data_IF_050163429050
#
_entry.id   IF_050163429050
#
_cell.length_a   1.000
_cell.length_b   1.000
_cell.length_c   1.000
_cell.angle_alpha   90.00
_cell.angle_beta   90.00
_cell.angle_gamma   90.00
#
_symmetry.space_group_name_H-M   'P 1'
#
loop_
_entity.id
_entity.type
_entity.pdbx_description
1 polymer ?
#
# COMPACT_ATOMS: atom_id res chain seq x y z
N UNK A 1 20.22 -5.02 0.10
CA UNK A 1 19.00 -5.36 0.31
C UNK A 1 17.79 -4.47 -0.26
N UNK A 2 16.67 -4.23 0.27
CA UNK A 2 15.51 -3.89 -0.23
C UNK A 2 15.90 -2.77 0.25
N UNK A 3 15.71 -1.83 0.98
CA UNK A 3 16.42 -0.70 1.04
C UNK A 3 17.53 0.33 0.13
N UNK A 4 18.66 -0.68 -0.02
CA UNK A 4 19.49 -0.46 -1.05
C UNK A 4 19.08 -0.20 -2.34
N UNK A 5 18.04 -0.53 -2.63
CA UNK A 5 17.64 -0.71 -4.09
C UNK A 5 16.53 0.27 -4.64
N UNK A 6 16.01 0.84 -3.09
CA UNK A 6 15.44 2.30 -2.91
C UNK A 6 16.12 3.04 -3.23
N UNK A 7 17.64 3.06 -2.31
CA UNK A 7 18.50 4.41 -2.87
C UNK A 7 18.60 4.41 -4.66
N UNK A 8 18.90 3.21 -4.84
CA UNK A 8 19.44 3.38 -6.53
C UNK A 8 18.56 3.96 -7.04
N UNK A 9 17.22 3.77 -6.44
CA UNK A 9 16.05 4.12 -7.51
C UNK A 9 15.42 5.91 -7.01
N UNK A 10 16.08 6.25 -5.55
CA UNK A 10 16.26 7.94 -5.39
C UNK A 10 17.12 8.59 -6.18
N UNK A 11 18.40 7.89 -6.59
CA UNK A 11 19.32 8.57 -6.67
C UNK A 11 19.30 8.70 -8.08
N UNK A 12 19.11 7.38 -8.92
CA UNK A 12 18.92 7.15 -10.22
C UNK A 12 17.60 8.02 -11.10
N UNK A 13 16.53 8.47 -10.38
CA UNK A 13 15.47 9.23 -11.00
C UNK A 13 15.29 10.38 -10.06
N UNK A 14 15.94 10.69 -9.55
CA UNK A 14 15.87 12.18 -9.10
C UNK A 14 15.13 12.84 -8.12
N UNK A 15 14.34 11.44 -7.19
CA UNK A 15 13.76 11.49 -6.17
C UNK A 15 14.33 12.04 -4.99
N UNK A 16 14.13 13.62 -4.52
CA UNK A 16 14.59 13.82 -3.36
C UNK A 16 14.49 13.75 -1.87
N UNK A 17 15.00 13.54 -1.10
CA UNK A 17 14.53 13.18 -0.06
C UNK A 17 13.37 14.35 0.74
N UNK A 18 13.51 15.70 0.15
CA UNK A 18 11.92 16.22 0.78
C UNK A 18 10.71 15.35 -0.05
N UNK A 19 11.15 15.52 -1.46
CA UNK A 19 9.84 14.53 -1.58
C UNK A 19 9.19 13.18 -1.01
N UNK A 20 10.12 12.50 -0.51
CA UNK A 20 10.08 11.28 -0.21
C UNK A 20 9.07 12.00 1.22
N UNK A 21 9.69 12.87 2.16
CA UNK A 21 9.08 12.97 3.61
C UNK A 21 7.77 13.63 3.06
N UNK A 22 7.86 14.30 1.91
CA UNK A 22 6.02 15.07 1.71
C UNK A 22 5.32 13.82 1.80
N UNK A 23 5.45 13.08 0.92
CA UNK A 23 4.50 12.06 0.80
C UNK A 23 4.15 11.16 1.84
N UNK A 24 5.50 10.85 2.52
CA UNK A 24 5.04 9.74 3.85
C UNK A 24 4.33 10.63 4.92
N UNK A 25 4.76 12.24 5.17
CA UNK A 25 3.35 13.00 5.81
C UNK A 25 2.54 12.51 5.60
N UNK A 26 2.40 12.92 3.78
CA UNK A 26 0.63 12.84 3.28
C UNK A 26 -0.21 11.43 3.44
N UNK A 27 0.77 10.38 3.24
CA UNK A 27 0.52 8.69 3.80
C UNK A 27 -0.46 8.87 5.21
N UNK A 28 0.57 8.92 6.17
CA UNK A 28 0.17 9.30 7.90
C UNK A 28 -1.42 9.96 7.97
N UNK A 29 -1.15 11.23 7.09
CA UNK A 29 -2.56 12.15 7.25
C UNK A 29 -3.64 11.72 6.59
N UNK A 30 -3.65 11.07 5.64
CA UNK A 30 -4.49 10.48 4.65
C UNK A 30 -4.91 9.36 5.51
N UNK A 31 -4.30 8.26 6.21
CA UNK A 31 -4.84 7.28 7.08
C UNK A 31 -5.56 7.45 8.32
N UNK A 32 -4.62 8.77 9.25
CA UNK A 32 -5.42 9.21 10.24
C UNK A 32 -6.44 9.67 10.40
N UNK A 33 -6.70 10.43 8.45
CA UNK A 33 -8.08 10.68 8.62
C UNK A 33 -9.06 9.76 8.17
N UNK A 34 -9.05 8.70 7.42
CA UNK A 34 -9.41 7.88 7.02
C UNK A 34 -10.13 6.77 8.65
N UNK A 35 -9.06 6.48 9.23
CA UNK A 35 -9.63 5.99 10.54
C UNK A 35 -10.51 6.89 11.35
N UNK A 36 -10.31 8.57 11.78
CA UNK A 36 -11.08 9.33 12.07
C UNK A 36 -12.48 9.23 11.76
N UNK A 37 -12.88 8.92 10.06
CA UNK A 37 -13.75 9.03 9.52
C UNK A 37 -14.49 7.44 9.70
N UNK A 38 -13.73 6.83 10.35
CA UNK A 38 -14.61 5.23 10.58
C UNK A 38 -14.35 4.35 9.22
N UNK A 39 -13.58 4.64 8.15
CA UNK A 39 -13.51 4.44 6.39
C UNK A 39 -12.87 3.36 6.58
N UNK A 40 -12.56 2.32 7.73
CA UNK A 40 -11.52 1.18 7.53
C UNK A 40 -12.78 0.13 8.66
N UNK A 41 -13.25 0.22 8.74
CA UNK A 41 -14.34 -0.20 10.11
C UNK A 41 -15.12 -1.63 10.03
N UNK A 42 -15.49 -1.46 8.42
CA UNK A 42 -16.03 -2.67 7.76
C UNK A 42 -14.91 -3.24 6.81
N UNK A 43 -13.56 -3.06 6.79
CA UNK A 43 -12.48 -4.04 6.17
C UNK A 43 -11.98 -4.86 7.66
N UNK A 44 -11.80 -4.18 8.74
CA UNK A 44 -10.88 -4.43 10.19
C UNK A 44 -11.75 -5.53 10.74
N UNK A 45 -11.03 -6.89 11.18
CA UNK A 45 -12.21 -7.91 11.53
C UNK A 45 -11.43 -8.01 12.68
N UNK A 46 -12.08 -7.45 14.02
CA UNK A 46 -11.60 -7.68 15.71
C UNK A 46 -11.15 -8.52 16.27
N UNK A 47 -9.67 -8.66 16.40
CA UNK A 47 -9.23 -9.92 17.39
C UNK A 47 -8.96 -9.99 18.71
N UNK A 48 -9.51 -10.96 19.17
CA UNK A 48 -8.99 -10.96 20.82
C UNK A 48 -7.63 -11.83 20.71
N UNK A 49 -6.88 -11.04 21.71
CA UNK A 49 -5.11 -11.04 21.47
C UNK A 49 -4.79 -11.21 23.01
N UNK A 50 -3.61 -11.77 22.80
CA UNK A 50 -2.90 -11.95 24.52
C UNK A 50 -1.27 -11.06 23.98
N UNK A 51 -1.24 -10.04 24.55
CA UNK A 51 0.00 -9.22 24.07
C UNK A 51 0.99 -9.50 25.39
N UNK A 52 2.16 -9.86 25.08
CA UNK A 52 3.28 -9.50 25.89
C UNK A 52 3.83 -8.58 25.98
N UNK A 53 4.11 -7.79 27.09
CA UNK A 53 4.56 -6.64 27.08
C UNK A 53 5.75 -7.28 28.41
N UNK A 54 6.78 -6.76 28.31
CA UNK A 54 8.18 -6.59 29.33
C UNK A 54 7.75 -5.76 30.96
N UNK A 55 7.41 -6.45 32.14
CA UNK A 55 7.15 -5.83 33.46
C UNK A 55 8.23 -5.06 33.83
N UNK A 56 8.22 -3.87 34.88
CA UNK A 56 9.48 -3.72 35.09
C UNK A 56 10.26 -4.48 36.16
N UNK A 57 9.96 -5.66 37.05
CA UNK A 57 10.46 -6.33 37.25
C UNK A 57 11.62 -6.86 35.94
N UNK A 58 11.51 -6.76 34.82
CA UNK A 58 12.00 -7.72 33.66
C UNK A 58 10.73 -9.19 33.19
N UNK A 59 9.83 -9.78 33.99
CA UNK A 59 9.00 -10.33 33.87
C UNK A 59 8.17 -10.10 32.68
N UNK A 60 7.36 -11.23 31.89
CA UNK A 60 6.25 -10.78 30.97
C UNK A 60 5.33 -10.58 31.77
N UNK A 61 4.27 -9.52 31.11
CA UNK A 61 3.05 -9.32 31.54
C UNK A 61 1.94 -9.68 30.51
N UNK A 62 1.56 -10.29 30.43
CA UNK A 62 0.00 -10.64 29.44
C UNK A 62 -0.73 -10.26 29.93
N UNK A 63 -1.53 -9.27 28.69
CA UNK A 63 -2.62 -8.58 28.83
C UNK A 63 -3.86 -9.13 28.03
N UNK A 64 -4.62 -8.95 28.26
CA UNK A 64 -5.93 -9.02 27.34
C UNK A 64 -6.32 -8.31 26.54
N UNK A 65 -6.19 -7.68 24.82
CA UNK A 65 -6.61 -7.14 23.82
C UNK A 65 -7.36 -7.41 23.02
N UNK A 66 -8.15 -6.46 22.35
CA UNK A 66 -8.74 -5.93 21.09
C UNK A 66 -7.84 -5.68 20.22
N UNK A 67 -7.44 -5.96 19.11
CA UNK A 67 -7.07 -5.38 17.91
C UNK A 67 -8.45 -5.22 17.15
N UNK A 68 -8.86 -4.15 17.12
CA UNK A 68 -9.90 -3.66 16.59
C UNK A 68 -9.54 -2.57 15.07
N UNK A 69 -8.19 -1.94 15.33
CA UNK A 69 -7.44 -1.08 14.23
C UNK A 69 -5.95 -1.31 13.92
N UNK A 70 -5.59 -0.67 12.92
CA UNK A 70 -4.29 -0.43 12.52
C UNK A 70 -3.51 0.27 13.77
N UNK A 71 -2.44 0.09 14.41
CA UNK A 71 -1.87 0.95 15.49
C UNK A 71 -0.52 1.16 14.84
N UNK A 72 0.22 1.45 13.66
CA UNK A 72 1.49 1.56 13.22
C UNK A 72 1.39 3.08 12.71
N UNK A 73 0.34 3.82 12.91
CA UNK A 73 0.32 4.88 12.14
C UNK A 73 0.80 5.86 13.21
N UNK A 74 1.52 7.46 12.74
CA UNK A 74 1.73 8.12 13.20
C UNK A 74 1.21 9.63 13.14
N UNK A 75 -0.43 10.02 13.44
CA UNK A 75 -0.95 10.64 13.04
C UNK A 75 -0.38 12.29 13.62
N UNK A 76 0.43 12.05 14.81
CA UNK A 76 1.54 13.26 15.07
C UNK A 76 2.41 13.82 13.81
N UNK A 77 2.99 12.99 13.11
CA UNK A 77 4.01 12.73 12.11
C UNK A 77 4.11 14.62 11.58
N UNK A 78 5.44 15.17 11.72
CA UNK A 78 5.53 16.30 10.99
C UNK A 78 6.64 16.25 10.11
N UNK A 79 6.68 16.76 9.67
CA UNK A 79 8.08 17.12 8.18
C UNK A 79 9.40 17.82 8.79
N UNK A 80 9.48 18.44 10.06
CA UNK A 80 10.39 18.58 10.58
C UNK A 80 10.66 16.91 11.10
N UNK A 81 9.87 16.54 11.93
CA UNK A 81 10.09 14.70 12.77
C UNK A 81 10.71 13.52 11.28
N UNK A 82 10.26 13.97 10.41
CA UNK A 82 10.74 13.28 8.91
C UNK A 82 11.99 13.86 8.52
N UNK A 83 12.44 14.86 8.22
CA UNK A 83 13.63 15.51 8.15
C UNK A 83 14.50 15.10 9.18
N UNK A 84 14.47 15.24 10.35
CA UNK A 84 15.20 14.85 11.69
C UNK A 84 16.06 13.31 11.73
N UNK A 85 15.49 12.31 11.21
CA UNK A 85 15.53 11.06 10.64
C UNK A 85 16.75 10.89 9.79
N UNK A 86 17.67 10.23 10.86
CA UNK A 86 19.01 9.45 9.94
C UNK A 86 18.51 8.70 8.49
N UNK A 87 19.27 8.76 7.53
CA UNK A 87 18.96 7.64 6.45
C UNK A 87 19.40 6.41 7.41
N UNK A 88 18.82 5.19 7.10
CA UNK A 88 18.83 3.46 7.23
C UNK A 88 20.34 2.96 6.73
N UNK A 89 19.93 3.20 4.82
CA UNK A 89 20.69 2.40 4.22
C UNK A 89 22.05 3.07 3.53
N UNK A 90 22.73 3.92 3.64
CA UNK A 90 23.71 4.34 3.08
C UNK A 90 23.60 5.77 3.70
N UNK A 91 25.83 6.08 4.28
CA UNK A 91 25.59 7.24 4.88
C UNK A 91 25.16 8.82 4.66
N UNK A 92 24.96 8.78 3.45
CA UNK A 92 24.55 9.97 2.55
C UNK A 92 23.32 9.33 1.64
N UNK A 93 22.23 8.54 2.64
CA UNK A 93 21.24 7.98 1.33
C UNK A 93 20.14 9.33 2.05
N UNK A 94 18.99 8.87 1.46
CA UNK A 94 17.92 9.27 1.54
C UNK A 94 16.39 8.94 2.28
N UNK A 95 16.71 7.60 1.73
CA UNK A 95 15.86 6.60 2.97
C UNK A 95 16.09 6.33 4.42
N UNK A 96 14.64 6.42 4.88
CA UNK A 96 15.10 6.59 6.55
C UNK A 96 13.45 5.66 6.72
N UNK A 97 13.32 5.18 7.74
CA UNK A 97 12.14 4.90 8.96
C UNK A 97 11.23 5.64 8.60
N UNK A 98 10.72 6.66 8.18
CA UNK A 98 9.83 7.83 8.12
C UNK A 98 9.53 7.89 6.90
N UNK A 99 9.79 7.42 5.58
CA UNK A 99 9.86 7.30 3.73
C UNK A 99 9.54 6.08 3.73
N UNK A 100 9.90 4.62 4.46
CA UNK A 100 9.87 3.34 4.24
C UNK A 100 8.52 2.86 4.93
N UNK A 101 8.22 1.73 4.35
CA UNK A 101 6.88 1.32 4.61
C UNK A 101 7.66 0.00 6.46
N UNK A 102 6.50 0.36 7.59
CA UNK A 102 7.19 -0.47 8.59
C UNK A 102 6.76 -1.75 8.41
N UNK A 103 7.48 -2.24 9.27
CA UNK A 103 7.84 -3.97 9.61
C UNK A 103 6.49 -4.18 10.57
N UNK A 104 4.72 -5.07 9.91
CA UNK A 104 3.56 -5.37 10.39
C UNK A 104 3.52 -6.71 10.51
N UNK A 105 2.60 -7.00 10.94
CA UNK A 105 1.87 -8.24 10.99
C UNK A 105 0.40 -8.38 10.93
N UNK A 106 0.24 -9.14 10.00
CA UNK A 106 -1.61 -9.06 9.47
C UNK A 106 -2.08 -10.25 8.87
N UNK A 107 -3.18 -10.22 8.28
CA UNK A 107 -3.63 -11.37 7.62
C UNK A 107 -4.91 -10.91 6.62
N UNK A 108 -5.38 -10.81 5.63
CA UNK A 108 -6.67 -10.93 4.28
C UNK A 108 -6.85 -12.30 3.75
N UNK A 109 -8.31 -12.00 3.40
CA UNK A 109 -8.51 -13.26 3.10
C UNK A 109 -9.57 -12.12 1.76
N UNK A 110 -9.57 -12.79 0.73
CA UNK A 110 -10.49 -12.14 -0.52
C UNK A 110 -11.41 -13.69 -0.94
N UNK A 111 -12.41 -14.00 -0.84
CA UNK A 111 -13.30 -15.02 -1.43
C UNK A 111 -14.04 -14.64 -2.95
N UNK A 112 -13.20 -15.20 -3.86
CA UNK A 112 -13.17 -15.25 -5.27
C UNK A 112 -13.89 -16.27 -6.04
N UNK A 113 -15.27 -15.82 -6.82
CA UNK A 113 -16.56 -16.92 -7.50
C UNK A 113 -16.85 -16.79 -8.54
N UNK A 114 -17.01 -17.54 -9.62
CA UNK A 114 -18.18 -17.17 -10.97
C UNK A 114 -19.05 -16.41 -10.68
N UNK A 115 -19.68 -15.48 -11.89
CA UNK A 115 -20.44 -14.79 -11.15
C UNK A 115 -22.19 -15.84 -11.57
N UNK A 116 -21.75 -17.04 -12.11
CA UNK A 116 -22.95 -17.51 -12.19
C UNK A 116 -23.12 -18.52 -10.68
N UNK A 117 -21.66 -18.84 -9.94
CA UNK A 117 -22.08 -19.56 -8.30
C UNK A 117 -22.68 -18.04 -7.45
N UNK A 118 -21.96 -16.96 -7.40
CA UNK A 118 -22.53 -16.01 -6.50
C UNK A 118 -23.72 -15.57 -7.19
N UNK A 119 -24.66 -15.74 -8.39
CA UNK A 119 -26.33 -15.72 -8.35
C UNK A 119 -26.44 -16.56 -7.75
N UNK A 120 -26.20 -17.64 -8.14
CA UNK A 120 -26.75 -19.12 -7.53
C UNK A 120 -26.82 -19.28 -6.39
N UNK A 121 -25.95 -18.62 -5.70
CA UNK A 121 -25.96 -18.33 -4.11
C UNK A 121 -26.48 -17.35 -3.42
N UNK A 122 -27.34 -16.24 -4.28
CA UNK A 122 -27.74 -14.85 -3.81
C UNK A 122 -26.69 -13.77 -3.51
N UNK A 123 -25.40 -14.39 -3.68
CA UNK A 123 -24.13 -13.25 -3.09
C UNK A 123 -24.37 -12.10 -3.80
N UNK A 124 -24.12 -10.97 -3.17
CA UNK A 124 -23.77 -9.90 -4.07
C UNK A 124 -22.13 -9.49 -3.91
N UNK A 125 -21.77 -9.79 -5.15
CA UNK A 125 -20.22 -9.52 -5.21
C UNK A 125 -19.72 -7.94 -5.03
N UNK A 126 -18.77 -7.68 -4.53
CA UNK A 126 -18.34 -6.65 -4.27
C UNK A 126 -17.79 -5.73 -5.36
N UNK A 127 -17.21 -6.79 -5.96
CA UNK A 127 -16.62 -6.20 -7.21
C UNK A 127 -15.82 -7.23 -8.77
N UNK A 128 -15.35 -6.89 -9.71
CA UNK A 128 -15.17 -7.60 -10.84
C UNK A 128 -13.51 -7.90 -10.51
N UNK A 129 -12.87 -8.97 -11.24
CA UNK A 129 -11.29 -9.01 -11.30
C UNK A 129 -11.48 -9.20 -12.30
N UNK A 130 -10.90 -8.28 -13.22
CA UNK A 130 -11.04 -7.98 -14.54
C UNK A 130 -9.59 -8.91 -15.33
N UNK A 131 -8.57 -8.83 -14.09
CA UNK A 131 -7.45 -9.74 -14.55
C UNK A 131 -6.27 -8.95 -14.17
N UNK A 132 -4.81 -9.53 -14.27
CA UNK A 132 -3.52 -9.30 -14.22
C UNK A 132 -2.42 -9.06 -14.75
N UNK A 133 -1.28 -9.08 -14.39
CA UNK A 133 -0.14 -9.15 -15.01
C UNK A 133 1.15 -8.95 -14.47
N UNK A 134 2.09 -9.38 -14.59
CA UNK A 134 3.06 -9.92 -13.79
C UNK A 134 4.44 -9.29 -14.90
N UNK A 135 5.41 -8.25 -14.72
CA UNK A 135 6.32 -8.04 -15.24
C UNK A 135 7.86 -7.93 -14.59
N UNK A 136 9.00 -8.38 -15.68
CA UNK A 136 10.11 -8.17 -14.67
C UNK A 136 10.95 -7.06 -14.83
N UNK A 137 11.85 -6.60 -14.24
CA UNK A 137 12.77 -5.26 -14.02
C UNK A 137 14.19 -6.01 -13.58
N UNK A 138 14.86 -4.67 -13.47
CA UNK A 138 16.44 -5.43 -13.38
C UNK A 138 16.38 -5.43 -11.77
N UNK A 139 16.65 -6.16 -10.72
CA UNK A 139 16.79 -6.55 -9.62
C UNK A 139 17.09 -5.27 -8.40
N UNK A 140 18.40 -5.09 -9.45
CA UNK A 140 18.95 -3.67 -8.08
C UNK A 140 18.29 -2.61 -8.24
N UNK A 141 16.70 -2.25 -9.10
CA UNK A 141 15.78 -1.25 -8.88
C UNK A 141 13.77 -1.81 -9.19
N UNK A 142 13.89 -2.78 -7.99
CA UNK A 142 13.14 -3.97 -8.36
C UNK A 142 12.36 -3.15 -8.07
N UNK A 143 11.72 -1.46 -7.09
CA UNK A 143 11.15 -0.85 -7.02
C UNK A 143 10.06 -0.37 -8.31
N UNK A 144 10.46 -0.38 -9.73
CA UNK A 144 9.98 0.04 -10.90
C UNK A 144 9.41 -1.12 -11.44
N UNK A 145 9.15 -2.13 -10.56
CA UNK A 145 7.99 -3.21 -11.28
C UNK A 145 6.91 -2.59 -12.10
N UNK A 146 6.17 -1.85 -11.33
CA UNK A 146 4.58 -1.30 -11.44
C UNK A 146 5.02 -0.69 -12.94
N UNK A 147 6.19 0.16 -12.84
CA UNK A 147 5.77 1.35 -14.80
C UNK A 147 5.82 -0.37 -15.56
N UNK A 148 6.17 -1.16 -15.53
CA UNK A 148 6.03 -2.36 -16.54
C UNK A 148 4.95 -3.12 -16.18
N UNK A 149 4.65 -3.46 -15.36
CA UNK A 149 3.20 -4.17 -14.92
C UNK A 149 1.94 -3.44 -15.45
N UNK A 150 1.68 -1.80 -15.09
CA UNK A 150 0.45 -1.25 -15.16
C UNK A 150 0.41 -1.43 -16.60
N UNK A 151 1.19 -0.72 -18.07
CA UNK A 151 0.79 -0.61 -18.89
C UNK A 151 0.40 -1.86 -19.98
N UNK A 152 1.34 -3.24 -19.07
CA UNK A 152 0.73 -4.65 -19.49
C UNK A 152 -0.34 -4.96 -19.53
N UNK A 153 -1.08 -4.77 -18.32
CA UNK A 153 -2.42 -4.93 -17.65
C UNK A 153 -3.76 -4.08 -18.84
N UNK A 154 -2.94 -2.77 -18.67
CA UNK A 154 -4.40 -1.44 -19.33
C UNK A 154 -4.71 -1.89 -20.71
N UNK A 155 -3.01 -2.12 -21.48
CA UNK A 155 -3.24 -2.54 -22.54
C UNK A 155 -3.78 -4.21 -23.35
N UNK A 156 -4.10 -4.85 -22.62
CA UNK A 156 -4.86 -5.95 -22.26
C UNK A 156 -6.09 -5.72 -22.24
N UNK A 157 -6.81 -4.78 -21.55
CA UNK A 157 -8.02 -4.69 -21.03
C UNK A 157 -8.50 -3.31 -22.12
N UNK A 158 -7.58 -2.96 -23.14
CA UNK A 158 -8.18 -1.60 -23.74
C UNK A 158 -8.20 -0.31 -22.88
N UNK A 159 -7.81 -0.72 -21.91
CA UNK A 159 -8.28 0.61 -20.76
C UNK A 159 -6.92 2.12 -20.91
N UNK A 160 -6.59 2.56 -20.43
CA UNK A 160 -5.42 3.50 -19.80
C UNK A 160 -5.56 4.09 -18.41
N UNK A 161 -4.69 4.79 -18.25
CA UNK A 161 -4.94 5.17 -16.90
C UNK A 161 -5.46 6.27 -16.28
N UNK A 162 -5.94 7.06 -17.30
CA UNK A 162 -7.32 7.79 -16.82
C UNK A 162 -8.37 7.21 -16.96
N UNK A 163 -8.81 6.43 -17.16
CA UNK A 163 -9.88 5.20 -17.14
C UNK A 163 -9.85 4.94 -15.23
N UNK A 164 -8.99 4.69 -14.97
CA UNK A 164 -8.70 4.23 -13.91
C UNK A 164 -9.41 5.26 -12.42
N UNK A 165 -10.18 5.28 -11.86
CA UNK A 165 -10.52 5.98 -10.99
C UNK A 165 -9.56 5.91 -9.22
N UNK A 166 -9.01 4.80 -8.82
CA UNK A 166 -8.07 5.15 -7.95
C UNK A 166 -7.46 3.69 -8.21
N UNK A 167 -6.09 4.16 -7.81
CA UNK A 167 -5.10 3.54 -7.80
C UNK A 167 -4.33 3.19 -6.10
N UNK A 168 -4.39 2.01 -5.40
CA UNK A 168 -3.62 1.40 -4.45
C UNK A 168 -2.14 0.65 -5.29
N UNK A 169 -1.08 1.98 -4.82
CA UNK A 169 -0.04 1.24 -5.24
C UNK A 169 0.83 1.08 -3.62
N UNK A 170 1.24 0.08 -3.91
CA UNK A 170 2.07 -0.14 -2.78
C UNK A 170 3.29 0.69 -2.42
N UNK A 171 3.05 1.06 -0.85
CA UNK A 171 4.44 1.74 0.13
C UNK A 171 5.47 1.69 0.33
N UNK A 172 6.01 0.55 -0.16
CA UNK A 172 7.29 -0.48 0.40
C UNK A 172 8.50 1.03 0.53
N UNK A 173 9.12 1.74 -0.37
CA UNK A 173 9.48 3.27 -0.04
C UNK A 173 8.92 4.22 -0.78
N UNK A 174 8.91 5.49 0.12
CA UNK A 174 8.45 6.34 -1.08
C UNK A 174 9.42 7.03 -2.27
N UNK A 175 10.51 6.47 -2.45
CA UNK A 175 11.22 6.65 -3.54
C UNK A 175 10.45 6.15 -5.19
N UNK A 176 10.32 4.95 -4.64
CA UNK A 176 9.38 4.24 -5.69
C UNK A 176 8.21 4.20 -6.38
N UNK A 177 7.50 5.12 -4.96
CA UNK A 177 6.00 5.22 -5.62
C UNK A 177 5.98 6.27 -5.83
N UNK A 178 6.60 7.50 -5.85
CA UNK A 178 6.99 8.54 -6.63
C UNK A 178 7.27 8.56 -7.68
N UNK A 179 8.74 7.83 -8.14
CA UNK A 179 8.79 7.59 -9.46
C UNK A 179 7.57 6.41 -10.44
N UNK A 180 6.89 5.43 -9.68
CA UNK A 180 6.05 5.04 -10.70
C UNK A 180 4.98 5.78 -10.78
N UNK A 181 4.57 6.99 -9.74
CA UNK A 181 3.54 7.74 -9.58
C UNK A 181 4.05 8.69 -10.82
N UNK A 182 4.72 9.00 -11.20
CA UNK A 182 5.12 10.06 -12.31
C UNK A 182 5.71 9.27 -13.35
N UNK A 183 6.06 8.22 -13.80
CA UNK A 183 6.28 7.49 -14.63
C UNK A 183 5.11 6.84 -15.76
N UNK A 184 4.19 6.54 -14.59
CA UNK A 184 2.50 5.93 -14.61
C UNK A 184 1.63 7.26 -15.25
N UNK A 185 1.80 8.49 -15.19
CA UNK A 185 0.50 9.85 -15.24
C UNK A 185 -0.03 9.98 -14.10
N UNK A 186 -0.56 8.85 -12.81
CA UNK A 186 -0.97 8.89 -11.70
C UNK A 186 -1.17 10.05 -11.10
N UNK A 187 -2.48 10.62 -11.21
CA UNK A 187 -2.37 11.51 -10.41
C UNK A 187 -2.78 11.58 -8.88
N UNK A 188 -2.57 12.54 -8.14
CA UNK A 188 -2.31 12.01 -6.51
C UNK A 188 -3.86 12.24 -6.18
N UNK A 189 -5.00 12.50 -6.83
CA UNK A 189 -5.83 12.29 -6.42
C UNK A 189 -6.60 10.95 -6.39
N UNK A 190 -5.80 10.11 -7.55
CA UNK A 190 -6.62 8.54 -7.43
C UNK A 190 -5.66 8.02 -6.47
N UNK A 191 -4.26 8.21 -6.46
CA UNK A 191 -3.25 7.44 -5.12
C UNK A 191 -3.90 7.39 -4.14
N UNK A 192 -3.56 5.81 -3.15
CA UNK A 192 -4.00 5.73 -2.09
C UNK A 192 -4.53 6.98 -1.52
N UNK A 193 -5.99 7.03 -1.68
CA UNK A 193 -6.84 7.91 -0.76
C UNK A 193 -6.92 8.21 0.43
N UNK A 194 -6.47 7.21 1.00
CA UNK A 194 -6.69 6.80 2.53
C UNK A 194 -5.31 6.06 3.20
N UNK A 195 -3.92 6.45 2.59
CA UNK A 195 -2.60 6.63 2.93
C UNK A 195 -2.83 5.07 2.71
N UNK A 196 -1.36 4.29 2.88
CA UNK A 196 -0.99 3.11 2.57
C UNK A 196 0.10 2.66 3.52
N UNK A 197 1.17 1.99 2.91
CA UNK A 197 2.05 0.91 3.75
C UNK A 197 3.21 1.60 4.63
N UNK A 198 3.18 3.23 4.21
CA UNK A 198 4.32 3.82 4.52
C UNK A 198 3.67 4.09 6.09
N UNK A 199 1.83 4.50 6.43
CA UNK A 199 1.39 4.60 7.47
C UNK A 199 1.08 3.32 8.21
N UNK A 200 1.12 2.63 7.93
CA UNK A 200 0.44 1.37 8.20
C UNK A 200 1.51 -0.07 8.42
N UNK A 201 2.32 -0.18 7.50
CA UNK A 201 3.23 -1.16 7.54
C UNK A 201 3.29 -2.35 6.20
N UNK A 202 4.01 -2.89 6.00
CA UNK A 202 4.00 -3.81 4.68
C UNK A 202 3.60 -5.70 5.23
N UNK A 203 3.16 -5.99 5.78
CA UNK A 203 2.80 -7.60 5.76
C UNK A 203 3.17 -7.91 4.50
N UNK A 204 4.78 -8.33 3.96
CA UNK A 204 4.70 -9.01 2.79
C UNK A 204 3.38 -9.53 1.70
N UNK A 205 3.24 -11.29 2.73
CA UNK A 205 2.44 -11.83 2.32
C UNK A 205 0.46 -11.32 1.92
N UNK A 206 0.60 -10.03 2.63
CA UNK A 206 -1.09 -9.64 3.16
C UNK A 206 -1.03 -8.46 1.94
N UNK A 207 -0.24 -7.31 2.01
CA UNK A 207 -0.29 -5.77 1.36
C UNK A 207 -1.37 -6.50 0.18
N UNK A 208 -0.66 -7.06 -0.83
CA UNK A 208 -2.11 -7.53 -1.82
C UNK A 208 -3.14 -7.48 -1.51
N UNK A 209 -3.38 -8.19 -1.20
CA UNK A 209 -5.05 -8.91 -0.79
C UNK A 209 -5.75 -7.95 0.23
N UNK A 210 -4.97 -7.05 1.36
CA UNK A 210 -5.38 -6.18 1.47
C UNK A 210 -6.12 -4.83 0.83
N UNK A 211 -5.21 -4.61 0.13
CA UNK A 211 -5.21 -3.60 -1.02
C UNK A 211 -6.27 -3.92 -2.03
N UNK A 212 -6.76 -5.04 -2.10
CA UNK A 212 -8.13 -5.19 -3.26
C UNK A 212 -9.32 -4.92 -2.29
N UNK A 213 -9.09 -5.77 -1.04
CA UNK A 213 -10.58 -5.48 0.10
C UNK A 213 -10.65 -4.18 -0.04
N UNK A 214 -9.72 -3.16 0.23
CA UNK A 214 -9.62 -1.88 0.71
C UNK A 214 -10.25 -1.24 -0.93
N UNK A 215 -9.54 -1.14 -2.02
CA UNK A 215 -9.96 -0.90 -3.28
C UNK A 215 -11.53 -0.85 -3.84
N UNK A 216 -12.36 -2.26 -3.38
CA UNK A 216 -13.50 -2.23 -3.58
C UNK A 216 -14.43 -1.81 -2.75
N UNK A 217 -13.93 -1.19 -1.51
CA UNK A 217 -14.79 -0.54 -0.27
C UNK A 217 -15.03 0.74 -0.91
N UNK A 218 -13.45 1.60 -1.39
CA UNK A 218 -13.55 2.79 -1.89
C UNK A 218 -14.15 3.03 -3.35
N UNK A 219 -14.23 2.14 -4.30
CA UNK A 219 -14.57 2.37 -5.58
C UNK A 219 -16.08 2.57 -5.21
N UNK A 220 -17.10 1.76 -4.62
CA UNK A 220 -18.29 1.44 -4.10
C UNK A 220 -18.07 2.77 -2.97
N UNK A 221 -17.70 3.58 -2.26
CA UNK A 221 -17.95 4.63 -1.37
C UNK A 221 -17.84 5.69 -2.54
N UNK A 222 -17.32 5.96 -3.23
CA UNK A 222 -17.15 6.99 -3.91
C UNK A 222 -17.86 7.42 -5.22
N UNK A 223 -18.36 5.91 -5.42
CA UNK A 223 -19.26 5.70 -6.88
C UNK A 223 -18.67 6.08 -7.74
N UNK A 224 -16.93 5.50 -7.78
CA UNK A 224 -16.17 4.82 -8.63
C UNK A 224 -16.18 3.39 -9.51
N UNK A 225 -15.99 3.15 -10.71
CA UNK A 225 -15.82 2.09 -11.63
C UNK A 225 -14.47 2.14 -11.38
N UNK A 226 -13.37 2.12 -11.72
CA UNK A 226 -12.28 1.29 -12.12
C UNK A 226 -11.50 1.57 -10.38
N UNK A 227 -10.54 0.50 -10.43
CA UNK A 227 -9.64 0.56 -9.38
C UNK A 227 -8.26 -0.91 -9.95
N UNK A 228 -7.17 0.27 -9.28
CA UNK A 228 -5.75 -0.92 -9.92
C UNK A 228 -5.24 -0.94 -8.44
N UNK A 229 -4.89 -1.93 -8.57
CA UNK A 229 -4.02 -2.62 -7.26
C UNK A 229 -2.47 -2.89 -7.97
N UNK A 230 -1.44 -2.59 -7.69
CA UNK A 230 0.22 -2.66 -7.64
C UNK A 230 1.00 -2.44 -6.62
N UNK A 231 2.11 -3.30 -7.02
CA UNK A 231 3.45 -3.21 -6.22
C UNK A 231 4.35 -3.81 -6.91
N UNK A 232 5.91 -3.27 -6.55
CA UNK A 232 6.75 -3.39 -6.66
C UNK A 232 7.23 -5.07 -6.13
N UNK A 233 8.01 -6.15 -6.25
CA UNK A 233 8.35 -7.17 -6.10
C UNK A 233 9.97 -7.53 -5.56
N UNK A 234 10.09 -8.16 -4.85
CA UNK A 234 11.59 -8.01 -4.74
C UNK A 234 12.18 -8.91 -5.28
N UNK A 235 13.49 -8.96 -6.11
CA UNK A 235 13.93 -9.90 -6.54
C UNK A 235 13.49 -9.48 -8.31
N UNK A 236 12.95 -8.36 -8.65
CA UNK A 236 13.09 -7.38 -10.18
C UNK A 236 11.86 -7.94 -10.45
N UNK A 237 10.81 -8.00 -9.83
CA UNK A 237 9.48 -7.80 -10.67
C UNK A 237 8.06 -6.56 -10.09
N UNK A 238 7.65 -6.43 -10.78
CA UNK A 238 6.05 -5.93 -11.08
C UNK A 238 4.87 -6.86 -11.11
N UNK A 239 3.89 -5.94 -10.26
CA UNK A 239 2.28 -6.58 -10.58
C UNK A 239 1.10 -5.77 -10.35
N UNK A 240 0.69 -5.67 -11.46
CA UNK A 240 -0.77 -5.28 -11.45
C UNK A 240 -1.85 -5.93 -11.25
N UNK A 241 -2.98 -5.38 -11.07
CA UNK A 241 -4.47 -6.09 -11.12
C UNK A 241 -5.54 -5.15 -10.84
N UNK A 242 -6.66 -4.95 -12.44
CA UNK A 242 -7.72 -3.88 -12.15
C UNK A 242 -8.81 -4.89 -12.04
N UNK A 243 -9.76 -3.93 -11.39
CA UNK A 243 -10.70 -4.33 -10.70
C UNK A 243 -12.14 -3.11 -11.16
N UNK A 244 -13.28 -4.00 -10.97
CA UNK A 244 -13.93 -3.14 -11.60
C UNK A 244 -15.69 -3.33 -10.56
N UNK A 245 -16.03 -2.09 -9.70
CA UNK A 245 -17.25 -1.92 -8.78
C UNK A 245 -18.57 -3.06 -9.72
N UNK A 246 -19.01 -3.71 -8.71
CA UNK A 246 -20.11 -4.19 -9.23
C UNK A 246 -21.33 -3.16 -9.34
#
# INVERSE_FOLDING_TARGET
>A
GMGETAEIVAERYGISREDQDRYALQSQQRYAAAQEAGLLDDEIVPMKVKWSRKGEDGQPVIEEKVMDRDECNRPQTTLEGLAALPPVFREDGTITAGNASQLADGASATVLMSSERAAALGVEPMGIFRGFAVAGCRPEEMGIGPVFAVPKILKRLGLKIEDIDIVELNEAFASQLLYCQRELGISDEQLNPNGGSIAIGHPYGMTGSRMVGHILRELKRRGKKYGLVTMCIGGGQGMAAVFEAC
#
